data_IF_419745088518
#
_entry.id   IF_419745088518
#
_cell.length_a   1.000
_cell.length_b   1.000
_cell.length_c   1.000
_cell.angle_alpha   90.00
_cell.angle_beta   90.00
_cell.angle_gamma   90.00
#
_symmetry.space_group_name_H-M   'P 1'
#
loop_
_entity.id
_entity.type
_entity.pdbx_description
1 polymer ?
#
# COMPACT_ATOMS: atom_id res chain seq x y z
N UNK A 1 15.66 -16.33 19.10
CA UNK A 1 15.04 -15.80 17.99
C UNK A 1 15.45 -15.21 17.32
N UNK A 2 15.26 -15.73 15.92
CA UNK A 2 16.19 -15.05 14.73
C UNK A 2 15.19 -13.66 14.03
N UNK A 3 15.15 -13.16 13.94
CA UNK A 3 14.71 -11.55 13.63
C UNK A 3 14.29 -11.77 12.30
N UNK A 4 13.68 -11.13 11.16
CA UNK A 4 13.03 -10.69 10.01
C UNK A 4 14.45 -9.81 9.22
N UNK A 5 15.32 -8.60 9.84
CA UNK A 5 16.39 -8.06 9.69
C UNK A 5 17.08 -9.25 9.64
N UNK A 6 17.63 -9.79 10.92
CA UNK A 6 18.52 -11.02 10.39
C UNK A 6 18.70 -11.51 9.31
N UNK A 7 17.96 -12.20 8.64
CA UNK A 7 17.45 -13.34 7.77
C UNK A 7 17.62 -12.18 6.20
N UNK A 8 16.86 -11.36 6.40
CA UNK A 8 17.79 -10.31 4.94
C UNK A 8 18.77 -9.81 4.77
N UNK A 9 19.39 -9.56 5.91
CA UNK A 9 20.68 -9.38 6.08
C UNK A 9 21.66 -10.48 5.10
N UNK A 10 21.58 -12.04 5.78
CA UNK A 10 22.17 -12.49 5.35
C UNK A 10 22.10 -13.10 3.56
N UNK A 11 20.73 -13.50 3.60
CA UNK A 11 19.82 -13.44 2.04
C UNK A 11 20.58 -12.27 0.91
N UNK A 12 20.99 -10.91 1.67
CA UNK A 12 21.32 -9.78 0.79
C UNK A 12 23.35 -10.04 1.05
N UNK A 13 23.82 -11.39 1.16
CA UNK A 13 25.13 -11.22 1.71
C UNK A 13 26.04 -10.79 2.40
N UNK A 14 25.66 -10.01 3.42
CA UNK A 14 26.13 -9.69 4.75
C UNK A 14 26.39 -11.32 5.57
N UNK A 15 27.49 -11.31 5.87
CA UNK A 15 27.51 -12.99 6.73
C UNK A 15 27.43 -12.42 8.41
N UNK A 16 27.89 -11.31 8.31
CA UNK A 16 27.72 -10.71 10.04
C UNK A 16 27.31 -9.46 10.43
N UNK A 17 26.43 -9.62 11.43
CA UNK A 17 26.16 -7.93 12.06
C UNK A 17 26.73 -7.23 12.07
N UNK A 18 28.45 -7.37 12.05
CA UNK A 18 29.39 -6.76 12.48
C UNK A 18 29.50 -6.03 10.99
N UNK A 19 29.55 -7.33 9.76
CA UNK A 19 29.96 -6.89 8.52
C UNK A 19 28.65 -6.00 7.54
N UNK A 20 27.60 -5.93 8.29
CA UNK A 20 26.16 -4.89 7.45
C UNK A 20 26.53 -3.96 8.57
N UNK A 21 27.18 -3.40 9.84
CA UNK A 21 27.14 -2.18 10.74
C UNK A 21 28.18 -1.44 10.32
N UNK A 22 29.49 -2.20 9.85
CA UNK A 22 30.49 -1.50 9.32
C UNK A 22 29.74 -0.80 8.02
N UNK A 23 29.55 -1.39 7.07
CA UNK A 23 28.67 -1.30 5.77
C UNK A 23 27.80 0.33 6.32
N UNK A 24 27.20 0.34 7.15
CA UNK A 24 26.20 1.25 7.35
C UNK A 24 26.60 2.50 7.73
N UNK A 25 27.93 2.38 8.50
CA UNK A 25 28.74 3.06 9.53
C UNK A 25 28.53 3.25 11.45
N UNK A 26 27.82 2.05 11.52
CA UNK A 26 27.15 1.66 12.94
C UNK A 26 27.78 0.97 13.66
N UNK A 27 27.73 1.38 14.97
CA UNK A 27 28.54 0.16 15.68
C UNK A 27 27.61 -1.18 15.60
N UNK A 28 28.37 -2.30 15.85
CA UNK A 28 28.39 -3.49 15.91
C UNK A 28 27.23 -4.16 16.94
N UNK A 29 27.57 -3.52 18.12
CA UNK A 29 26.27 -3.86 19.31
C UNK A 29 24.85 -2.89 19.35
N UNK A 30 25.01 -2.06 18.60
CA UNK A 30 24.12 -1.12 18.03
C UNK A 30 23.22 -1.89 17.53
N UNK A 31 23.90 -1.95 16.27
CA UNK A 31 23.03 -2.99 14.89
C UNK A 31 22.57 -4.52 15.74
N UNK A 32 23.32 -5.25 16.61
CA UNK A 32 22.77 -6.47 17.10
C UNK A 32 21.70 -6.07 18.26
N UNK A 33 22.00 -5.38 18.71
CA UNK A 33 20.67 -5.02 19.43
C UNK A 33 19.22 -4.59 18.97
N UNK A 34 19.41 -4.18 17.47
CA UNK A 34 18.36 -3.67 16.58
C UNK A 34 17.82 -5.18 15.78
N UNK A 35 18.97 -6.13 15.37
CA UNK A 35 18.46 -7.57 15.03
C UNK A 35 17.99 -8.39 16.31
N UNK A 36 18.15 -8.12 17.37
CA UNK A 36 18.07 -9.07 18.73
C UNK A 36 16.42 -8.80 19.28
N UNK A 37 16.13 -7.24 18.52
CA UNK A 37 14.64 -6.89 19.48
C UNK A 37 15.24 -5.91 20.53
N UNK A 38 16.07 -6.11 21.20
CA UNK A 38 16.59 -5.64 22.37
C UNK A 38 16.47 -4.09 22.17
N UNK A 39 16.49 -3.61 21.00
CA UNK A 39 16.55 -1.99 21.40
C UNK A 39 15.02 -1.54 19.91
N UNK A 40 13.87 -0.79 20.43
CA UNK A 40 13.32 -0.20 19.29
C UNK A 40 13.70 0.62 17.65
N UNK A 41 13.41 0.13 16.64
CA UNK A 41 13.97 0.68 15.24
C UNK A 41 12.76 1.97 15.22
N UNK A 42 13.50 2.98 14.99
CA UNK A 42 12.64 4.44 14.69
C UNK A 42 12.32 3.77 12.81
N UNK A 43 11.39 4.51 12.52
CA UNK A 43 10.79 4.80 11.50
C UNK A 43 11.85 4.64 10.49
N UNK A 44 12.35 6.00 10.93
CA UNK A 44 13.54 6.93 10.00
C UNK A 44 14.74 5.59 9.46
N UNK A 45 15.15 4.78 10.51
CA UNK A 45 16.31 3.80 10.67
C UNK A 45 15.92 2.78 9.97
N UNK A 46 14.67 2.41 10.00
CA UNK A 46 14.03 1.14 9.23
C UNK A 46 13.76 1.44 8.07
N UNK A 47 13.84 2.68 7.27
CA UNK A 47 13.58 2.54 5.59
C UNK A 47 14.93 2.66 4.96
N UNK A 48 15.98 3.24 5.97
CA UNK A 48 17.25 3.51 5.89
C UNK A 48 17.73 1.84 5.54
N UNK A 49 17.48 1.32 6.57
CA UNK A 49 17.71 -0.23 6.57
C UNK A 49 17.55 -1.18 5.14
N UNK A 50 16.08 -0.76 4.97
CA UNK A 50 15.33 -1.24 3.62
C UNK A 50 16.00 -0.54 2.03
N UNK A 51 16.00 0.68 2.52
CA UNK A 51 17.23 1.08 1.54
C UNK A 51 18.58 0.28 0.85
N UNK A 52 19.40 0.35 2.24
CA UNK A 52 20.55 -0.77 2.17
C UNK A 52 20.77 -2.21 1.63
N UNK A 53 19.31 -3.01 2.40
CA UNK A 53 18.96 -4.34 1.78
C UNK A 53 18.15 -4.26 1.14
N UNK A 54 17.49 -3.20 -0.39
CA UNK A 54 16.95 -3.64 -0.79
C UNK A 54 15.95 -4.28 -1.14
N UNK A 55 15.06 -3.68 0.35
CA UNK A 55 13.80 -4.68 0.68
C UNK A 55 12.45 -3.54 0.99
N UNK A 56 11.41 -3.67 1.21
CA UNK A 56 9.92 -3.07 1.27
C UNK A 56 10.09 -2.94 2.87
N UNK A 57 9.89 -2.08 3.65
CA UNK A 57 9.61 -2.07 5.18
C UNK A 57 8.33 -3.08 5.46
N UNK A 58 7.85 -3.55 4.77
CA UNK A 58 6.57 -4.75 5.21
C UNK A 58 7.35 -5.72 5.13
N UNK A 59 8.51 -5.96 4.14
CA UNK A 59 9.48 -7.34 3.91
C UNK A 59 10.61 -7.39 5.35
N UNK A 60 10.85 -5.98 5.21
CA UNK A 60 11.73 -5.93 6.45
C UNK A 60 11.69 -6.05 8.12
N UNK A 61 9.98 -5.91 7.71
CA UNK A 61 8.75 -5.82 9.45
C UNK A 61 8.64 -7.52 9.37
N UNK A 62 8.58 -8.43 8.01
CA UNK A 62 8.25 -9.50 7.98
C UNK A 62 6.58 -9.60 7.65
N UNK A 63 6.04 -8.45 6.98
CA UNK A 63 4.42 -8.14 7.20
C UNK A 63 4.22 -8.77 6.34
N UNK A 64 2.80 -9.85 5.43
CA UNK A 64 2.88 -10.29 4.13
C UNK A 64 1.68 -9.18 4.44
N UNK A 65 1.84 -7.72 4.04
CA UNK A 65 0.40 -6.45 3.70
C UNK A 65 -0.07 -6.84 2.64
N UNK A 66 -1.01 -7.59 2.59
CA UNK A 66 -2.01 -7.57 1.52
C UNK A 66 -2.48 -5.93 1.47
N UNK A 67 -2.19 -5.02 0.61
CA UNK A 67 -3.82 -4.19 0.43
C UNK A 67 -5.26 -4.68 -0.21
N UNK A 68 -6.13 -4.77 0.76
CA UNK A 68 -7.11 -5.22 1.02
C UNK A 68 -7.36 -4.88 -0.60
N UNK A 69 -7.42 -6.10 -1.38
CA UNK A 69 -8.53 -6.14 -2.64
C UNK A 69 -9.98 -4.99 -2.46
N UNK A 70 -10.01 -4.49 -2.98
CA UNK A 70 -11.29 -3.31 -2.94
C UNK A 70 -12.32 -4.31 -2.48
N UNK A 71 -12.81 -3.34 -0.86
CA UNK A 71 -13.71 -4.45 -0.31
C UNK A 71 -14.54 -4.59 -0.82
N UNK A 72 -15.63 -4.00 -1.93
CA UNK A 72 -16.24 -4.84 -2.62
C UNK A 72 -15.82 -5.46 -4.09
N UNK A 73 -15.99 -6.96 -3.58
CA UNK A 73 -15.63 -7.90 -4.44
C UNK A 73 -15.86 -7.20 -6.47
N UNK A 74 -17.01 -6.41 -6.30
CA UNK A 74 -17.33 -6.40 -7.79
C UNK A 74 -16.00 -4.67 -8.41
N UNK A 75 -15.69 -4.15 -7.53
CA UNK A 75 -14.83 -2.79 -7.74
C UNK A 75 -13.30 -3.73 -8.07
N UNK A 76 -13.13 -5.13 -7.11
CA UNK A 76 -11.76 -5.58 -7.34
C UNK A 76 -12.03 -6.36 -8.72
N UNK A 77 -13.05 -7.62 -9.00
CA UNK A 77 -13.27 -7.59 -10.15
C UNK A 77 -12.35 -6.46 -11.39
N UNK A 78 -13.46 -5.28 -11.47
CA UNK A 78 -13.67 -4.10 -12.15
C UNK A 78 -12.05 -3.94 -12.80
N UNK A 79 -11.43 -4.05 -10.66
CA UNK A 79 -9.77 -3.16 -11.67
C UNK A 79 -8.64 -4.23 -11.69
N UNK A 80 -8.95 -5.75 -11.69
CA UNK A 80 -8.23 -6.85 -12.06
C UNK A 80 -8.81 -6.40 -13.99
N UNK A 81 -9.61 -6.24 -14.36
CA UNK A 81 -10.25 -6.10 -15.94
C UNK A 81 -9.45 -5.08 -16.40
N UNK A 82 -10.09 -4.00 -15.47
CA UNK A 82 -9.08 -2.56 -16.16
C UNK A 82 -7.54 -2.32 -16.26
N UNK A 83 -7.18 -3.46 -15.57
CA UNK A 83 -5.62 -3.26 -15.81
C UNK A 83 -5.19 -3.79 -16.88
N UNK A 84 -5.93 -4.79 -17.28
CA UNK A 84 -5.37 -6.02 -18.50
C UNK A 84 -5.86 -5.34 -19.97
N UNK A 85 -6.73 -3.83 -19.80
CA UNK A 85 -7.16 -3.41 -20.88
C UNK A 85 -5.90 -2.62 -21.28
N UNK A 86 -6.22 -2.30 -23.07
CA UNK A 86 -5.21 -1.16 -24.02
C UNK A 86 -5.91 -0.15 -23.28
N UNK A 87 -5.11 1.37 -23.77
CA UNK A 87 -4.86 2.22 -23.37
C UNK A 87 -6.61 3.10 -23.82
N UNK A 88 -6.67 2.71 -24.94
CA UNK A 88 -7.79 3.03 -25.23
C UNK A 88 -9.38 2.46 -24.83
N UNK A 89 -8.94 1.32 -23.84
CA UNK A 89 -9.91 0.78 -23.60
C UNK A 89 -10.36 0.97 -22.23
N UNK A 90 -9.00 1.29 -21.78
CA UNK A 90 -9.06 2.38 -20.03
C UNK A 90 -9.90 3.87 -20.20
N UNK A 91 -9.80 4.30 -21.66
CA UNK A 91 -10.41 5.70 -21.60
C UNK A 91 -11.72 5.58 -21.56
N UNK A 92 -11.88 4.67 -22.72
CA UNK A 92 -13.22 3.72 -22.77
C UNK A 92 -14.23 3.91 -21.95
N UNK A 93 -13.62 2.69 -20.73
CA UNK A 93 -13.80 2.44 -19.45
C UNK A 93 -14.06 3.25 -18.37
N UNK A 94 -13.15 3.97 -18.37
CA UNK A 94 -12.84 5.84 -17.51
C UNK A 94 -14.53 6.33 -18.00
N UNK A 95 -14.77 6.58 -18.94
CA UNK A 95 -16.04 7.61 -19.96
C UNK A 95 -17.03 7.16 -18.95
N UNK A 96 -17.14 6.13 -19.62
CA UNK A 96 -18.30 4.79 -19.19
C UNK A 96 -18.70 4.94 -17.43
N UNK A 97 -18.00 4.29 -16.99
CA UNK A 97 -18.40 5.18 -15.08
C UNK A 97 -18.38 6.17 -15.04
N UNK A 98 -17.80 7.57 -15.66
CA UNK A 98 -18.49 9.07 -15.35
C UNK A 98 -19.37 9.28 -16.06
N UNK A 99 -19.93 8.36 -17.21
CA UNK A 99 -21.53 8.81 -17.43
C UNK A 99 -22.39 8.17 -16.96
N UNK A 100 -22.16 6.82 -15.88
CA UNK A 100 -23.04 6.25 -15.43
C UNK A 100 -23.27 7.12 -13.52
N UNK A 101 -21.95 7.90 -13.28
CA UNK A 101 -22.35 8.86 -12.08
C UNK A 101 -23.01 9.88 -12.53
N UNK A 102 -22.66 10.79 -13.51
CA UNK A 102 -23.10 11.80 -14.01
C UNK A 102 -24.74 11.56 -14.17
N UNK A 103 -25.40 10.46 -14.88
CA UNK A 103 -26.72 9.85 -14.99
C UNK A 103 -27.40 9.77 -13.12
N UNK A 104 -26.63 9.15 -12.42
CA UNK A 104 -27.15 8.48 -10.78
C UNK A 104 -27.22 10.33 -10.07
N UNK A 105 -26.88 11.39 -10.30
CA UNK A 105 -26.61 12.30 -10.00
C UNK A 105 -27.57 13.58 -10.35
N UNK A 106 -28.00 13.17 -11.85
CA UNK A 106 -28.81 13.74 -12.23
C UNK A 106 -30.49 13.96 -12.02
N UNK A 107 -30.45 12.01 -12.08
CA UNK A 107 -31.86 11.42 -11.22
C UNK A 107 -32.11 11.94 -9.85
N UNK A 108 -31.37 11.40 -9.08
CA UNK A 108 -31.02 12.14 -7.16
C UNK A 108 -31.24 13.72 -7.40
N UNK A 109 -30.55 14.69 -8.65
CA UNK A 109 -31.17 16.23 -8.14
C UNK A 109 -33.01 16.14 -8.87
N UNK A 110 -33.17 15.58 -10.06
CA UNK A 110 -34.48 15.41 -10.33
C UNK A 110 -35.58 14.77 -9.35
N UNK A 111 -35.53 13.85 -8.43
CA UNK A 111 -36.16 13.55 -7.89
C UNK A 111 -36.42 14.69 -6.28
N UNK A 112 -35.23 15.30 -6.21
CA UNK A 112 -35.35 16.05 -4.86
C UNK A 112 -36.19 17.84 -5.27
N UNK A 113 -36.47 17.76 -6.49
CA UNK A 113 -36.48 19.00 -7.19
C UNK A 113 -38.57 18.44 -7.16
N UNK A 114 -38.73 17.37 -7.61
CA UNK A 114 -40.19 16.78 -7.17
C UNK A 114 -40.73 16.62 -5.92
N UNK A 115 -40.20 16.64 -5.00
CA UNK A 115 -40.11 16.43 -3.28
C UNK A 115 -40.97 18.07 -2.94
N UNK A 116 -39.45 18.95 -3.57
CA UNK A 116 -39.82 19.97 -3.35
C UNK A 116 -40.97 21.26 -3.65
N UNK A 117 -41.26 20.78 -5.13
CA UNK A 117 -42.52 21.55 -5.71
C UNK A 117 -43.89 20.68 -5.11
N UNK A 118 -43.96 19.63 -4.29
CA UNK A 118 -45.67 18.83 -3.95
C UNK A 118 -45.25 19.67 -2.60
N UNK A 119 -44.39 20.06 -1.38
CA UNK A 119 -44.23 20.58 -0.29
C UNK A 119 -44.72 22.58 -0.57
N UNK A 120 -44.03 22.52 -1.87
CA UNK A 120 -44.12 24.24 -2.10
C UNK A 120 -46.49 24.68 -2.34
N UNK A 121 -46.28 23.48 -2.46
CA UNK A 121 -48.38 23.29 -3.06
C UNK A 121 -49.03 22.87 -2.17
N UNK A 122 -48.90 22.44 -1.14
CA UNK A 122 -49.83 22.58 0.19
C UNK A 122 -50.13 23.60 1.01
#
# INVERSE_FOLDING_TARGET
MKTQLQRIRKDRGFKSAKAFAEHIGMSKDTYTNYEQGARPITLELAWEFADVLGCTLDELAGRDFKADSYADPRQAVMNDDYARLSDAGKDAAAGAVRGIRASEGARVGAAGLEDHQIAASA
#
